data_IF_048701250355
#
_entry.id   IF_048701250355
#
_cell.length_a   1.000
_cell.length_b   1.000
_cell.length_c   1.000
_cell.angle_alpha   90.00
_cell.angle_beta   90.00
_cell.angle_gamma   90.00
#
_symmetry.space_group_name_H-M   'P 1'
#
loop_
_entity.id
_entity.type
_entity.pdbx_description
1 polymer ?
#
# COMPACT_ATOMS: atom_id res chain seq x y z
N UNK A 1 38.81 22.65 10.59
CA UNK A 1 37.41 22.73 10.85
C UNK A 1 36.35 22.84 10.06
N UNK A 2 35.64 21.08 9.79
CA UNK A 2 34.93 21.19 8.86
C UNK A 2 33.15 20.85 9.55
N UNK A 3 32.60 22.60 9.75
CA UNK A 3 31.89 22.24 10.52
C UNK A 3 30.33 21.73 9.68
N UNK A 4 29.80 20.64 11.13
CA UNK A 4 29.27 19.54 10.78
C UNK A 4 27.84 19.98 9.61
N UNK A 5 27.55 19.33 8.81
CA UNK A 5 25.76 18.92 8.54
C UNK A 5 25.51 17.44 9.12
N UNK A 6 24.72 18.03 9.88
CA UNK A 6 24.03 16.82 10.67
C UNK A 6 23.46 15.48 9.71
N UNK A 7 23.67 14.30 9.82
CA UNK A 7 22.46 13.40 8.88
C UNK A 7 21.46 13.34 8.72
N UNK A 8 20.67 14.29 9.90
CA UNK A 8 19.79 14.45 9.90
C UNK A 8 18.88 15.82 9.26
N UNK A 9 19.76 16.12 8.51
CA UNK A 9 19.25 17.42 7.58
C UNK A 9 18.22 17.09 6.58
N UNK A 10 18.26 15.90 6.18
CA UNK A 10 18.00 15.19 4.81
C UNK A 10 16.08 14.66 4.91
N UNK A 11 15.84 14.66 6.07
CA UNK A 11 14.59 14.14 6.24
C UNK A 11 13.72 15.43 6.34
N UNK A 12 14.08 16.67 6.44
CA UNK A 12 13.01 17.30 6.39
C UNK A 12 12.27 18.25 5.33
N UNK A 13 13.22 17.77 3.75
CA UNK A 13 13.56 18.57 2.65
C UNK A 13 12.51 17.48 1.93
N UNK A 14 11.26 17.84 1.98
CA UNK A 14 10.33 16.66 0.84
C UNK A 14 11.35 16.84 -0.47
N UNK A 15 11.54 15.53 -0.62
CA UNK A 15 12.14 14.40 -1.17
C UNK A 15 11.87 14.82 -2.73
N UNK A 16 12.69 15.32 -3.68
CA UNK A 16 12.44 15.81 -5.03
C UNK A 16 12.03 14.44 -5.92
N UNK A 17 10.91 14.57 -6.79
CA UNK A 17 11.25 13.84 -7.83
C UNK A 17 12.50 12.73 -8.10
N UNK A 18 13.54 13.63 -8.01
CA UNK A 18 14.87 13.03 -8.59
C UNK A 18 15.05 12.45 -7.68
N UNK A 19 15.38 12.81 -6.24
CA UNK A 19 16.03 11.89 -5.16
C UNK A 19 15.15 10.43 -4.71
N UNK A 20 13.51 10.77 -4.96
CA UNK A 20 13.06 9.17 -4.95
C UNK A 20 13.33 8.26 -6.45
N UNK A 21 13.27 8.80 -7.18
CA UNK A 21 13.82 8.39 -8.84
C UNK A 21 15.20 7.63 -8.45
N UNK A 22 16.57 8.38 -7.68
CA UNK A 22 17.62 7.53 -7.56
C UNK A 22 17.60 6.36 -6.29
N UNK A 23 17.17 6.65 -5.65
CA UNK A 23 16.70 5.41 -4.44
C UNK A 23 15.70 4.28 -5.04
N UNK A 24 14.85 4.36 -6.22
CA UNK A 24 14.11 3.48 -7.11
C UNK A 24 15.16 2.56 -7.64
N UNK A 25 15.89 3.19 -8.37
CA UNK A 25 16.97 2.92 -9.42
C UNK A 25 18.00 1.80 -8.76
N UNK A 26 18.77 2.45 -7.86
CA UNK A 26 19.45 1.70 -6.37
C UNK A 26 18.81 0.51 -5.89
N UNK A 27 17.39 0.53 -5.34
CA UNK A 27 16.99 -0.71 -5.53
C UNK A 27 16.53 -1.49 -6.27
N UNK A 28 16.54 -1.25 -7.47
CA UNK A 28 16.19 -2.17 -8.14
C UNK A 28 17.48 -2.39 -9.00
N UNK A 29 19.06 -1.94 -8.96
CA UNK A 29 19.96 -2.62 -9.44
C UNK A 29 20.53 -3.60 -7.89
N UNK A 30 20.64 -2.76 -7.01
CA UNK A 30 20.35 -3.76 -5.83
C UNK A 30 20.01 -5.42 -6.03
N UNK A 31 18.27 -5.20 -6.44
CA UNK A 31 17.68 -6.46 -6.46
C UNK A 31 18.22 -7.23 -7.86
N UNK A 32 18.74 -6.71 -8.80
CA UNK A 32 19.69 -7.39 -10.16
C UNK A 32 20.77 -8.00 -9.48
N UNK A 33 21.60 -7.35 -8.90
CA UNK A 33 22.57 -7.94 -8.42
C UNK A 33 22.95 -8.87 -7.28
N UNK A 34 21.63 -9.08 -6.47
CA UNK A 34 21.48 -10.45 -5.78
C UNK A 34 20.97 -11.62 -6.33
N UNK A 35 20.18 -11.33 -7.38
CA UNK A 35 19.35 -12.12 -7.76
C UNK A 35 17.94 -12.62 -7.53
N UNK A 36 17.60 -11.50 -6.91
CA UNK A 36 15.88 -11.41 -6.50
C UNK A 36 15.21 -10.44 -7.07
N UNK A 37 13.90 -10.87 -7.08
CA UNK A 37 13.36 -10.44 -7.92
C UNK A 37 12.62 -8.88 -6.87
N UNK A 38 12.62 -7.95 -7.53
CA UNK A 38 11.91 -6.88 -6.61
C UNK A 38 10.57 -7.05 -6.18
N UNK A 39 9.96 -6.53 -4.86
CA UNK A 39 9.16 -6.42 -3.94
C UNK A 39 7.97 -5.77 -5.11
N UNK A 40 7.05 -6.38 -5.75
CA UNK A 40 5.79 -5.69 -6.24
C UNK A 40 5.19 -5.16 -5.58
N UNK A 41 4.28 -4.27 -5.01
CA UNK A 41 3.24 -3.63 -4.83
C UNK A 41 2.18 -4.26 -4.75
N UNK A 42 1.32 -4.51 -3.45
CA UNK A 42 0.14 -5.51 -3.66
C UNK A 42 -0.98 -4.92 -4.74
N UNK A 43 -1.76 -5.41 -5.49
CA UNK A 43 -2.16 -4.16 -6.43
C UNK A 43 -3.68 -4.25 -5.96
N UNK A 44 -4.26 -4.31 -4.84
CA UNK A 44 -5.76 -4.30 -4.45
C UNK A 44 -6.48 -4.81 -5.43
N UNK A 45 -6.14 -5.80 -5.69
CA UNK A 45 -7.45 -6.28 -6.78
C UNK A 45 -7.54 -7.46 -6.33
N UNK A 46 -9.02 -7.87 -5.40
CA UNK A 46 -9.27 -9.02 -4.84
C UNK A 46 -10.60 -9.41 -5.59
N UNK A 47 -10.56 -10.34 -6.53
CA UNK A 47 -11.44 -11.54 -6.97
C UNK A 47 -11.82 -12.46 -5.93
N UNK A 48 -13.04 -12.12 -5.49
CA UNK A 48 -13.78 -13.08 -4.62
C UNK A 48 -14.88 -14.04 -4.96
N UNK A 49 -15.25 -15.21 -4.78
CA UNK A 49 -16.88 -15.84 -5.33
C UNK A 49 -16.98 -16.12 -4.16
N UNK A 50 -18.72 -15.39 -3.31
CA UNK A 50 -18.90 -15.68 -2.20
C UNK A 50 -20.48 -16.52 -2.51
N UNK A 51 -21.13 -17.02 -1.78
CA UNK A 51 -22.55 -16.86 -1.36
C UNK A 51 -23.23 -15.89 -2.08
N UNK A 52 -24.50 -16.34 -2.77
CA UNK A 52 -25.19 -15.47 -3.45
C UNK A 52 -26.33 -15.22 -2.03
N UNK A 53 -26.58 -15.15 -1.19
CA UNK A 53 -26.66 -14.48 -0.08
C UNK A 53 -25.96 -13.67 1.24
N UNK A 54 -24.43 -13.93 1.05
CA UNK A 54 -23.68 -13.28 1.41
C UNK A 54 -23.40 -11.75 0.93
N UNK A 55 -23.45 -12.29 -0.95
CA UNK A 55 -23.70 -11.01 -1.66
C UNK A 55 -24.42 -10.44 -1.72
N UNK A 56 -25.91 -10.80 -1.27
CA UNK A 56 -26.86 -9.87 -1.54
C UNK A 56 -26.99 -9.13 0.30
N UNK A 57 -26.59 -9.55 1.24
CA UNK A 57 -26.43 -9.19 2.44
C UNK A 57 -25.61 -7.64 2.10
N UNK A 58 -24.15 -7.86 1.81
CA UNK A 58 -23.22 -7.03 1.31
C UNK A 58 -23.30 -5.86 0.64
N UNK A 59 -24.31 -6.65 -0.36
CA UNK A 59 -24.80 -5.14 -1.14
C UNK A 59 -25.78 -4.35 -0.09
N UNK A 60 -26.77 -4.72 0.11
CA UNK A 60 -27.34 -4.07 0.94
C UNK A 60 -27.08 -3.12 2.11
N UNK A 61 -25.99 -3.80 2.52
CA UNK A 61 -25.15 -3.06 3.96
C UNK A 61 -23.90 -1.77 3.24
N UNK A 62 -23.95 -2.26 2.19
CA UNK A 62 -22.88 -1.01 1.65
C UNK A 62 -24.02 0.27 1.05
N UNK A 63 -25.44 -0.34 0.83
CA UNK A 63 -26.22 0.86 -0.20
C UNK A 63 -26.61 1.66 1.46
N UNK A 64 -27.31 1.02 2.41
CA UNK A 64 -27.47 1.78 3.91
C UNK A 64 -26.50 2.18 4.21
N UNK A 65 -25.15 2.00 4.06
CA UNK A 65 -23.91 2.85 4.81
C UNK A 65 -23.69 4.16 3.13
N UNK A 66 -24.44 3.90 1.96
CA UNK A 66 -24.13 5.13 1.19
C UNK A 66 -22.84 5.18 0.45
N UNK A 67 -22.54 3.81 0.66
CA UNK A 67 -21.23 3.72 0.03
C UNK A 67 -21.13 2.57 -1.24
N UNK A 68 -19.91 2.47 -2.05
CA UNK A 68 -20.07 1.44 -2.93
C UNK A 68 -19.76 -0.07 -2.42
N UNK A 69 -20.25 -0.91 -2.74
CA UNK A 69 -19.79 -2.37 -2.41
C UNK A 69 -18.67 -2.14 -2.26
N UNK A 70 -17.29 -1.92 -3.19
CA UNK A 70 -16.14 -2.45 -3.18
C UNK A 70 -15.77 -1.19 -1.76
N UNK A 71 -16.04 -0.24 -1.81
CA UNK A 71 -15.61 0.48 -0.24
C UNK A 71 -15.91 -0.26 0.51
N UNK A 72 -17.42 -0.45 0.27
CA UNK A 72 -17.67 -1.24 2.35
C UNK A 72 -17.05 -2.12 2.49
N UNK A 73 -16.63 -3.23 1.41
CA UNK A 73 -15.67 -4.58 1.59
C UNK A 73 -14.22 -4.28 2.05
N UNK A 74 -13.92 -3.09 1.24
CA UNK A 74 -12.56 -2.39 1.31
C UNK A 74 -12.35 -2.30 3.35
N UNK A 75 -12.79 -1.36 3.72
CA UNK A 75 -13.78 -1.08 5.05
C UNK A 75 -13.98 -2.37 6.34
N UNK A 76 -14.13 -3.39 5.55
CA UNK A 76 -14.78 -4.24 6.57
C UNK A 76 -13.26 -5.57 6.55
N UNK A 77 -13.08 -5.22 4.80
CA UNK A 77 -11.22 -6.06 5.41
C UNK A 77 -10.84 -5.42 6.41
N UNK A 78 -9.97 -4.03 5.88
CA UNK A 78 -9.24 -3.58 6.86
C UNK A 78 -9.74 -3.50 8.38
N UNK A 79 -10.68 -3.38 8.68
CA UNK A 79 -11.23 -3.21 10.35
C UNK A 79 -10.73 -4.95 10.69
N UNK A 80 -11.04 -6.08 10.09
CA UNK A 80 -10.72 -7.32 10.16
C UNK A 80 -9.33 -7.30 10.57
N UNK A 81 -8.82 -6.76 9.70
CA UNK A 81 -6.88 -7.15 9.33
C UNK A 81 -6.72 -7.21 10.58
N UNK A 82 -6.70 -5.74 10.88
CA UNK A 82 -6.30 -5.18 12.26
C UNK A 82 -6.90 -5.79 13.52
N UNK A 83 -7.98 -6.90 13.68
CA UNK A 83 -8.05 -7.62 14.66
C UNK A 83 -7.38 -8.94 15.14
N UNK A 84 -6.80 -9.45 14.11
CA UNK A 84 -6.09 -10.43 13.57
C UNK A 84 -4.57 -10.50 13.87
N UNK A 85 -3.54 -9.08 13.96
CA UNK A 85 -2.32 -9.02 14.15
C UNK A 85 -2.07 -8.72 15.24
#
# INVERSE_FOLDING_TARGET
MKNGNSPFEWIQKGGTSEAFHEAVEDYLETCQSIGKDPQKPYSGKMMFRVASEVHARAALAAELSGTSLNQWAEKVLDEASRQTV
#
